data_IF_038768059205
#
_entry.id   IF_038768059205
#
_cell.length_a   1.000
_cell.length_b   1.000
_cell.length_c   1.000
_cell.angle_alpha   90.00
_cell.angle_beta   90.00
_cell.angle_gamma   90.00
#
_symmetry.space_group_name_H-M   'P 1'
#
loop_
_entity.id
_entity.type
_entity.pdbx_description
1 polymer ?
#
# COMPACT_ATOMS: atom_id res chain seq x y z
N UNK A 1 -31.05 1.71 -23.49
CA UNK A 1 -30.13 2.90 -22.80
C UNK A 1 -28.42 1.55 -22.74
N UNK A 2 -27.31 2.68 -23.77
CA UNK A 2 -26.69 1.40 -23.82
C UNK A 2 -25.37 2.08 -23.05
N UNK A 3 -25.08 0.50 -22.22
CA UNK A 3 -23.65 0.43 -21.29
C UNK A 3 -22.66 1.07 -21.98
N UNK A 4 -21.87 2.32 -21.67
CA UNK A 4 -20.34 2.37 -21.91
C UNK A 4 -19.26 1.17 -21.89
N UNK A 5 -18.46 0.90 -22.12
CA UNK A 5 -17.55 0.06 -21.70
C UNK A 5 -16.62 0.77 -22.31
N UNK A 6 -15.55 0.79 -21.07
CA UNK A 6 -14.13 1.17 -21.27
C UNK A 6 -12.92 0.10 -21.17
N UNK A 7 -12.05 -0.10 -22.05
CA UNK A 7 -11.18 -1.11 -21.79
C UNK A 7 -10.04 -0.54 -21.64
N UNK A 8 -8.69 -0.92 -21.14
CA UNK A 8 -7.49 -0.42 -20.75
C UNK A 8 -6.72 -1.45 -20.83
N UNK A 9 -5.76 -1.67 -21.58
CA UNK A 9 -4.99 -2.68 -21.50
C UNK A 9 -3.14 -2.16 -21.03
N UNK A 10 -2.62 -2.97 -20.25
CA UNK A 10 -1.38 -2.49 -19.81
C UNK A 10 -0.57 -3.81 -19.72
N UNK A 11 0.62 -3.44 -20.60
CA UNK A 11 1.88 -4.93 -20.64
C UNK A 11 2.88 -4.30 -20.11
N UNK A 12 3.03 -5.19 -18.75
CA UNK A 12 4.03 -4.31 -17.90
C UNK A 12 5.38 -5.47 -18.44
N UNK A 13 6.31 -5.37 -18.29
CA UNK A 13 7.77 -6.29 -18.43
C UNK A 13 7.95 -7.05 -17.33
N UNK A 14 8.39 -8.21 -18.11
CA UNK A 14 8.27 -9.28 -16.92
C UNK A 14 8.96 -9.16 -16.07
N UNK A 15 9.90 -8.34 -16.03
CA UNK A 15 11.04 -8.26 -14.59
C UNK A 15 10.43 -7.25 -13.55
N UNK A 16 9.57 -6.40 -13.74
CA UNK A 16 8.76 -5.85 -12.73
C UNK A 16 8.00 -6.67 -11.66
N UNK A 17 7.56 -8.34 -12.02
CA UNK A 17 6.87 -9.23 -11.21
C UNK A 17 7.77 -10.40 -10.72
N UNK A 18 9.55 -10.44 -11.23
CA UNK A 18 10.00 -11.07 -11.01
C UNK A 18 10.72 -10.79 -9.50
N UNK A 19 11.13 -11.67 -8.79
CA UNK A 19 11.84 -11.83 -7.43
C UNK A 19 11.36 -11.39 -6.59
N UNK A 20 10.27 -11.50 -6.32
CA UNK A 20 9.69 -11.20 -5.06
C UNK A 20 8.88 -9.66 -4.99
N UNK A 21 8.37 -9.20 -6.29
CA UNK A 21 8.39 -8.16 -7.11
C UNK A 21 6.75 -8.12 -6.82
N UNK A 22 5.90 -7.19 -6.40
CA UNK A 22 4.28 -7.20 -6.42
C UNK A 22 4.27 -5.68 -7.69
N UNK A 23 3.12 -5.54 -8.08
CA UNK A 23 2.24 -4.87 -8.59
C UNK A 23 1.03 -4.20 -7.93
N UNK A 24 0.63 -3.14 -7.68
CA UNK A 24 -0.25 -2.57 -7.03
C UNK A 24 -1.10 -2.05 -8.12
N UNK A 25 -2.67 -2.42 -8.82
CA UNK A 25 -3.38 -1.88 -9.73
C UNK A 25 -4.46 -1.43 -9.08
N UNK A 26 -4.81 -0.25 -9.20
CA UNK A 26 -6.17 0.83 -8.35
C UNK A 26 -7.15 1.17 -10.09
N UNK A 27 -7.99 0.29 -10.30
CA UNK A 27 -9.23 0.78 -11.42
C UNK A 27 -9.67 2.21 -10.85
N UNK A 28 -9.72 2.67 -11.61
CA UNK A 28 -10.30 3.95 -11.32
C UNK A 28 -11.09 5.03 -12.55
N UNK A 29 -11.81 5.83 -11.71
CA UNK A 29 -12.61 6.37 -12.60
C UNK A 29 -12.40 8.61 -13.50
N UNK A 30 -12.01 8.82 -14.35
CA UNK A 30 -11.35 10.26 -14.36
C UNK A 30 -11.68 11.28 -12.93
N UNK A 31 -13.03 11.08 -12.73
CA UNK A 31 -13.75 12.23 -11.81
C UNK A 31 -14.13 11.81 -10.69
N UNK A 32 -13.49 12.63 -9.41
CA UNK A 32 -14.33 12.08 -8.20
C UNK A 32 -15.64 12.18 -8.34
N UNK A 33 -16.10 11.09 -7.42
CA UNK A 33 -17.52 10.59 -7.33
C UNK A 33 -18.51 10.20 -8.69
N UNK A 34 -17.86 10.23 -9.12
CA UNK A 34 -18.28 9.00 -10.81
C UNK A 34 -17.85 7.42 -9.86
N UNK A 35 -19.70 6.67 -10.48
CA UNK A 35 -19.94 5.79 -10.35
C UNK A 35 -20.11 4.56 -11.61
N UNK A 36 -19.51 3.70 -11.39
CA UNK A 36 -19.42 2.39 -12.50
C UNK A 36 -18.79 1.13 -11.47
N UNK A 37 -19.45 0.21 -12.67
CA UNK A 37 -18.76 -1.06 -12.39
C UNK A 37 -17.35 -1.48 -13.30
N UNK A 38 -17.19 -2.46 -12.66
CA UNK A 38 -15.32 -2.31 -13.19
C UNK A 38 -15.28 -3.86 -12.95
N UNK A 39 -14.11 -3.99 -13.77
CA UNK A 39 -13.30 -5.89 -13.72
C UNK A 39 -12.24 -5.56 -14.63
N UNK A 40 -11.18 -6.42 -13.47
CA UNK A 40 -9.95 -6.13 -13.66
C UNK A 40 -9.57 -8.00 -13.83
N UNK A 41 -8.55 -8.19 -15.16
CA UNK A 41 -8.09 -9.49 -15.98
C UNK A 41 -6.67 -9.57 -15.87
N UNK A 42 -6.39 -10.50 -15.20
CA UNK A 42 -4.29 -10.70 -15.54
C UNK A 42 -4.55 -11.96 -15.84
N UNK A 43 -3.26 -11.77 -17.66
CA UNK A 43 -3.19 -12.53 -18.12
C UNK A 43 -1.55 -12.67 -18.15
N UNK A 44 -0.80 -13.79 -17.89
CA UNK A 44 0.78 -14.27 -17.66
C UNK A 44 0.96 -15.49 -18.47
N UNK A 45 2.14 -15.80 -18.17
CA UNK A 45 2.66 -16.59 -19.50
C UNK A 45 3.10 -17.89 -18.09
N UNK A 46 2.71 -17.28 -17.09
CA UNK A 46 3.17 -17.94 -15.82
C UNK A 46 1.72 -18.14 -14.76
N UNK A 47 1.48 -19.03 -14.24
CA UNK A 47 -0.04 -19.11 -13.15
C UNK A 47 0.38 -17.14 -12.08
N UNK A 48 -0.31 -16.48 -12.18
CA UNK A 48 -0.26 -15.22 -11.14
C UNK A 48 -1.76 -15.25 -10.31
N UNK A 49 -1.09 -14.97 -8.98
CA UNK A 49 -2.35 -14.95 -7.84
C UNK A 49 -2.75 -13.02 -8.66
N UNK A 50 -3.88 -13.34 -8.01
CA UNK A 50 -4.40 -11.59 -7.82
C UNK A 50 -5.30 -11.61 -6.42
N UNK A 51 -4.96 -11.05 -5.99
CA UNK A 51 -5.82 -10.93 -4.60
C UNK A 51 -6.35 -9.21 -4.28
N UNK A 52 -7.22 -8.74 -3.60
CA UNK A 52 -7.89 -7.52 -3.37
C UNK A 52 -7.20 -7.33 -2.51
N UNK A 53 -6.12 -6.30 -2.64
CA UNK A 53 -5.36 -5.53 -0.90
C UNK A 53 -6.84 -5.21 -0.19
N UNK A 54 -6.68 -5.74 0.77
CA UNK A 54 -7.31 -5.22 1.81
C UNK A 54 -6.83 -4.27 2.51
N UNK A 55 -6.74 -2.94 2.66
CA UNK A 55 -6.71 -1.91 3.18
C UNK A 55 -4.73 -2.43 3.73
N UNK A 56 -3.84 -1.39 2.51
CA UNK A 56 -2.82 -1.77 3.00
C UNK A 56 -1.93 -1.05 3.77
N UNK A 57 -1.77 -1.65 5.01
CA UNK A 57 -0.25 -1.34 5.75
C UNK A 57 -0.97 0.09 6.69
N UNK A 58 -1.77 -0.07 7.20
CA UNK A 58 -2.30 0.96 8.04
C UNK A 58 -2.08 0.61 9.78
N UNK A 59 -0.79 0.87 10.02
CA UNK A 59 -0.92 0.64 11.54
C UNK A 59 -0.83 1.86 12.31
N UNK A 60 -2.61 2.71 13.01
CA UNK A 60 -2.36 3.30 13.60
C UNK A 60 -1.80 3.32 15.08
N UNK A 61 -1.19 4.05 15.95
CA UNK A 61 -1.01 4.35 16.98
C UNK A 61 -1.72 5.88 17.41
N UNK A 62 -2.64 5.62 18.35
CA UNK A 62 -3.10 6.90 18.78
C UNK A 62 -2.27 7.18 20.08
N UNK A 63 -1.98 8.73 20.31
CA UNK A 63 -1.52 9.52 21.54
C UNK A 63 -1.97 10.88 21.57
N UNK A 64 -1.63 11.25 22.49
CA UNK A 64 -1.83 12.97 23.04
C UNK A 64 -0.42 13.55 23.63
N UNK A 65 -0.29 14.66 23.61
CA UNK A 65 1.04 15.36 23.85
C UNK A 65 0.36 16.51 25.13
N UNK A 66 0.75 15.64 26.40
CA UNK A 66 0.41 15.83 27.77
C UNK A 66 1.60 16.13 28.57
N UNK A 67 1.75 17.33 29.39
CA UNK A 67 2.50 17.60 30.19
C UNK A 67 3.95 17.39 29.83
N UNK A 68 4.64 16.47 29.94
CA UNK A 68 6.30 16.73 30.06
C UNK A 68 6.55 16.19 28.41
N UNK A 69 5.47 15.36 27.90
CA UNK A 69 5.84 15.19 25.96
C UNK A 69 5.49 15.87 25.54
N UNK A 70 4.53 17.47 26.07
CA UNK A 70 4.44 18.41 24.90
C UNK A 70 5.71 19.25 25.03
N UNK A 71 6.82 18.98 24.49
CA UNK A 71 8.16 19.64 24.44
C UNK A 71 8.26 20.39 23.25
N UNK A 72 7.23 20.62 22.35
CA UNK A 72 7.96 21.92 21.48
C UNK A 72 8.55 21.21 20.43
N UNK A 73 9.21 22.04 19.28
CA UNK A 73 9.88 21.41 17.61
C UNK A 73 11.29 21.58 18.42
N UNK A 74 11.88 21.04 16.67
CA UNK A 74 13.93 20.68 17.33
C UNK A 74 14.23 22.49 17.61
N UNK A 75 13.77 23.58 17.96
CA UNK A 75 14.04 24.37 18.28
C UNK A 75 14.31 24.74 19.81
N UNK A 76 13.50 23.82 20.90
CA UNK A 76 13.16 23.53 21.89
C UNK A 76 14.39 22.39 22.20
N UNK A 77 15.43 22.91 23.36
CA UNK A 77 15.96 21.66 24.00
C UNK A 77 15.92 20.24 24.59
N UNK A 78 14.25 20.64 24.89
CA UNK A 78 13.56 19.42 25.47
C UNK A 78 12.77 18.81 24.39
N UNK A 79 12.41 19.11 22.84
CA UNK A 79 12.15 18.50 21.97
C UNK A 79 12.35 17.03 21.94
N UNK A 80 13.15 16.33 22.57
CA UNK A 80 13.23 14.84 22.43
C UNK A 80 12.54 13.70 23.46
N UNK A 81 11.82 14.80 23.93
CA UNK A 81 10.58 13.97 25.39
C UNK A 81 9.41 13.87 24.76
N UNK A 82 9.27 14.66 23.08
CA UNK A 82 8.14 13.92 22.75
C UNK A 82 7.82 12.65 22.45
N UNK A 83 6.65 12.13 22.22
CA UNK A 83 6.69 10.77 21.96
C UNK A 83 7.63 10.02 20.48
N UNK A 84 8.44 9.27 20.80
CA UNK A 84 8.87 8.74 19.59
C UNK A 84 9.24 7.31 19.33
N UNK A 85 9.21 7.16 17.70
CA UNK A 85 8.11 5.82 17.39
C UNK A 85 9.99 5.45 16.42
N UNK A 86 9.97 4.14 16.43
CA UNK A 86 10.97 3.55 15.71
C UNK A 86 10.07 2.54 14.81
N UNK A 87 10.28 3.16 13.27
CA UNK A 87 9.63 2.20 12.16
C UNK A 87 10.65 1.05 11.25
N UNK A 88 10.01 -0.16 11.28
CA UNK A 88 11.27 -0.79 10.41
C UNK A 88 9.72 -1.65 9.51
N UNK A 89 9.95 -2.31 8.31
CA UNK A 89 9.74 -3.39 7.53
C UNK A 89 8.93 -4.25 8.31
N UNK A 90 7.94 -4.60 7.67
CA UNK A 90 7.30 -5.99 8.55
C UNK A 90 8.09 -7.03 8.31
N UNK A 91 8.63 -7.95 9.06
CA UNK A 91 9.02 -9.59 9.01
C UNK A 91 7.99 -10.39 8.09
N UNK A 92 6.60 -9.97 8.09
CA UNK A 92 5.97 -10.75 7.09
C UNK A 92 6.03 -11.07 6.44
N UNK A 93 7.28 -10.69 5.53
CA UNK A 93 7.89 -10.73 4.01
C UNK A 93 8.99 -11.51 3.60
N UNK A 94 9.66 -11.56 4.97
CA UNK A 94 10.79 -12.21 4.76
C UNK A 94 10.65 -13.72 4.71
N UNK A 95 10.11 -14.24 4.81
CA UNK A 95 9.88 -15.92 5.10
C UNK A 95 8.89 -16.71 4.39
N UNK A 96 8.91 -16.57 3.19
CA UNK A 96 8.50 -17.45 2.21
C UNK A 96 9.79 -18.67 1.61
N UNK A 97 10.71 -18.72 2.05
CA UNK A 97 11.77 -19.75 1.54
C UNK A 97 12.68 -20.29 2.39
N UNK A 98 13.01 -21.32 3.01
CA UNK A 98 14.48 -22.12 4.03
C UNK A 98 14.35 -23.27 4.75
N UNK A 99 14.65 -24.32 3.81
CA UNK A 99 14.57 -25.45 3.34
C UNK A 99 14.93 -26.13 4.94
N UNK A 100 14.13 -27.41 5.02
CA UNK A 100 13.76 -28.49 5.54
C UNK A 100 13.09 -29.85 6.17
#
# INVERSE_FOLDING_TARGET
RGHAVATASIKVPAGWVTGGQALSVHPMLRLPGSEGAWALEVHGTVPMALDMLREPGQTRVEGAWEGRSAAGCQLHTDWLRNPAFFLSPSEADAHGQGAG
#
